data_IF_053164077971
#
_entry.id   IF_053164077971
#
_cell.length_a   1.000
_cell.length_b   1.000
_cell.length_c   1.000
_cell.angle_alpha   90.00
_cell.angle_beta   90.00
_cell.angle_gamma   90.00
#
_symmetry.space_group_name_H-M   'P 1'
#
loop_
_entity.id
_entity.type
_entity.pdbx_description
1 polymer ?
#
# COMPACT_ATOMS: atom_id res chain seq x y z
N UNK A 1 52.39 -41.01 41.23
CA UNK A 1 51.64 -40.83 39.49
C UNK A 1 50.75 -40.09 39.98
N UNK A 2 51.03 -38.37 39.89
CA UNK A 2 50.75 -37.41 40.49
C UNK A 2 51.32 -36.21 40.03
N UNK A 3 52.20 -36.23 38.97
CA UNK A 3 53.21 -34.90 38.59
C UNK A 3 53.08 -34.24 37.27
N UNK A 4 51.85 -34.47 36.66
CA UNK A 4 51.55 -34.01 34.98
C UNK A 4 50.44 -33.36 34.85
N UNK A 5 49.55 -33.01 35.93
CA UNK A 5 48.66 -32.33 36.04
C UNK A 5 48.50 -30.73 36.08
N UNK A 6 49.51 -30.72 37.16
CA UNK A 6 50.08 -29.24 37.74
C UNK A 6 50.35 -28.08 36.50
N UNK A 7 51.09 -28.58 35.45
CA UNK A 7 51.88 -27.66 34.56
C UNK A 7 51.25 -27.52 33.72
N UNK A 8 49.86 -27.56 33.29
CA UNK A 8 49.45 -26.89 32.15
C UNK A 8 48.41 -25.72 32.70
N UNK A 9 47.80 -25.57 33.96
CA UNK A 9 46.92 -24.34 34.49
C UNK A 9 47.81 -23.50 34.30
N UNK A 10 48.74 -23.16 34.80
CA UNK A 10 49.98 -22.11 34.97
C UNK A 10 50.14 -21.53 33.62
N UNK A 11 49.51 -21.88 32.73
CA UNK A 11 49.89 -21.24 31.35
C UNK A 11 49.01 -20.09 31.32
N UNK A 12 47.93 -20.40 31.31
CA UNK A 12 46.29 -19.47 31.21
C UNK A 12 46.19 -18.84 32.41
N UNK A 13 46.70 -18.99 33.06
CA UNK A 13 46.72 -18.36 34.72
C UNK A 13 47.51 -16.60 34.78
N UNK A 14 48.77 -17.32 33.96
CA UNK A 14 49.77 -16.24 34.06
C UNK A 14 49.63 -15.20 32.97
N UNK A 15 49.11 -15.36 32.17
CA UNK A 15 48.45 -14.65 30.91
C UNK A 15 46.94 -13.98 31.31
N UNK A 16 46.18 -14.41 31.97
CA UNK A 16 44.85 -13.60 32.48
C UNK A 16 44.98 -12.44 33.28
N UNK A 17 46.24 -11.70 33.84
CA UNK A 17 46.28 -11.00 34.19
C UNK A 17 47.32 -9.69 34.05
N UNK A 18 48.33 -10.07 32.66
CA UNK A 18 48.56 -9.18 31.77
C UNK A 18 47.61 -8.45 31.58
N UNK A 19 47.63 -6.98 31.41
CA UNK A 19 46.72 -6.09 31.09
C UNK A 19 46.93 -5.57 29.20
N UNK A 20 48.39 -6.00 28.95
CA UNK A 20 48.70 -5.82 27.55
C UNK A 20 48.03 -7.10 26.86
N UNK A 21 48.31 -7.78 27.50
CA UNK A 21 47.30 -9.22 26.93
C UNK A 21 45.84 -9.41 26.07
N UNK A 22 45.04 -8.67 27.52
CA UNK A 22 43.68 -8.63 27.43
C UNK A 22 43.43 -7.33 26.78
N UNK A 23 44.51 -6.13 26.22
CA UNK A 23 44.31 -5.44 25.01
C UNK A 23 44.42 -6.15 23.90
N UNK A 24 46.03 -6.89 23.73
CA UNK A 24 46.22 -7.36 22.15
C UNK A 24 44.99 -8.33 22.14
N UNK A 25 44.23 -8.80 23.13
CA UNK A 25 43.51 -9.91 22.59
C UNK A 25 41.89 -9.39 22.17
N UNK A 26 41.90 -7.77 22.83
CA UNK A 26 40.46 -7.35 22.40
C UNK A 26 40.74 -7.03 21.12
N UNK A 27 42.12 -6.49 20.62
CA UNK A 27 42.41 -5.59 19.52
C UNK A 27 42.03 -6.78 18.28
N UNK A 28 42.95 -7.93 18.43
CA UNK A 28 42.55 -9.12 17.67
C UNK A 28 41.10 -9.57 17.49
N UNK A 29 40.18 -9.09 18.53
CA UNK A 29 38.71 -9.70 18.11
C UNK A 29 38.07 -8.50 17.32
N UNK A 30 38.18 -7.14 17.45
CA UNK A 30 37.77 -6.15 16.87
C UNK A 30 38.12 -6.20 15.22
N UNK A 31 39.71 -6.19 15.45
CA UNK A 31 40.23 -6.48 13.55
C UNK A 31 39.40 -7.63 12.75
N UNK A 32 39.16 -9.11 13.91
CA UNK A 32 39.11 -9.93 12.92
C UNK A 32 37.29 -9.82 12.68
N UNK A 33 36.69 -8.67 13.76
CA UNK A 33 35.46 -8.63 13.58
C UNK A 33 34.70 -7.28 12.35
N UNK A 34 36.21 -6.67 12.19
CA UNK A 34 36.18 -5.47 11.50
C UNK A 34 36.11 -6.30 9.86
N UNK A 35 36.82 -7.52 9.68
CA UNK A 35 37.53 -7.76 8.51
C UNK A 35 36.26 -9.03 8.19
N UNK A 36 35.28 -9.41 9.23
CA UNK A 36 33.67 -10.17 9.07
C UNK A 36 33.02 -9.32 8.88
N UNK A 37 33.14 -8.64 9.09
CA UNK A 37 31.87 -6.63 8.84
C UNK A 37 32.02 -6.53 7.20
N UNK A 38 33.45 -6.45 6.86
CA UNK A 38 33.74 -5.34 5.98
C UNK A 38 33.74 -6.83 4.78
N UNK A 39 33.81 -7.90 4.75
CA UNK A 39 33.80 -9.15 4.02
C UNK A 39 32.26 -9.44 3.94
N UNK A 40 31.16 -9.08 4.38
CA UNK A 40 30.07 -9.33 5.04
C UNK A 40 29.22 -7.89 3.74
N UNK A 41 29.36 -6.70 4.21
CA UNK A 41 29.15 -5.91 3.76
C UNK A 41 29.47 -5.72 2.14
N UNK A 42 30.87 -6.40 1.63
CA UNK A 42 31.43 -6.47 0.00
C UNK A 42 30.67 -7.67 -0.37
N UNK A 43 30.26 -8.52 0.40
CA UNK A 43 29.50 -9.51 -0.64
C UNK A 43 27.79 -9.65 -0.51
N UNK A 44 27.42 -8.55 0.22
CA UNK A 44 25.95 -7.98 0.29
C UNK A 44 25.25 -7.83 -1.24
N UNK A 45 25.78 -6.93 -1.88
CA UNK A 45 25.24 -6.94 -3.64
C UNK A 45 25.12 -8.18 -4.24
N UNK A 46 26.21 -9.20 -3.97
CA UNK A 46 26.21 -10.23 -4.39
C UNK A 46 25.04 -11.60 -4.32
N UNK A 47 25.10 -11.38 -2.58
CA UNK A 47 24.07 -11.99 -2.13
C UNK A 47 22.12 -11.55 -2.66
N UNK A 48 22.50 -10.52 -2.63
CA UNK A 48 20.90 -9.50 -3.30
C UNK A 48 20.71 -10.40 -4.46
N UNK A 49 21.84 -10.08 -5.41
CA UNK A 49 21.96 -10.86 -6.41
C UNK A 49 21.04 -12.01 -6.61
N UNK A 50 21.94 -12.79 -5.80
CA UNK A 50 21.66 -14.05 -5.76
C UNK A 50 20.13 -14.30 -5.85
N UNK A 51 19.23 -13.93 -4.18
CA UNK A 51 18.34 -13.68 -4.30
C UNK A 51 17.16 -12.99 -4.76
N UNK A 52 17.45 -12.14 -5.95
CA UNK A 52 16.59 -11.53 -7.09
C UNK A 52 16.50 -12.78 -7.85
N UNK A 53 17.88 -13.41 -8.40
CA UNK A 53 18.00 -14.50 -9.44
C UNK A 53 16.76 -15.40 -9.18
N UNK A 54 17.13 -15.91 -7.86
CA UNK A 54 15.94 -16.83 -6.94
C UNK A 54 14.81 -16.75 -7.21
N UNK A 55 14.19 -15.14 -6.72
CA UNK A 55 12.73 -14.97 -6.45
C UNK A 55 12.29 -14.47 -8.32
N UNK A 56 13.30 -14.15 -9.07
CA UNK A 56 13.00 -13.98 -10.88
C UNK A 56 12.47 -15.98 -10.85
N UNK A 57 13.37 -16.52 -10.68
CA UNK A 57 12.63 -18.13 -10.90
C UNK A 57 11.77 -18.78 -10.83
N UNK A 58 11.37 -18.18 -8.99
CA UNK A 58 10.33 -18.43 -8.79
C UNK A 58 9.24 -17.36 -9.03
N UNK A 59 9.27 -16.76 -10.13
CA UNK A 59 8.32 -15.56 -10.76
C UNK A 59 6.54 -16.38 -10.69
N UNK A 60 7.05 -17.17 -11.61
CA UNK A 60 5.54 -18.29 -12.34
C UNK A 60 4.76 -18.79 -10.88
N UNK A 61 5.54 -18.83 -10.06
CA UNK A 61 4.63 -19.22 -8.29
C UNK A 61 4.09 -18.50 -8.03
N UNK A 62 4.90 -17.23 -7.61
CA UNK A 62 4.40 -15.65 -7.29
C UNK A 62 3.31 -15.75 -7.85
N UNK A 63 3.29 -15.24 -9.13
CA UNK A 63 2.00 -15.32 -10.39
C UNK A 63 0.88 -16.00 -9.93
N UNK A 64 1.34 -17.45 -10.01
CA UNK A 64 0.33 -18.15 -9.55
C UNK A 64 -0.66 -18.14 -7.83
N UNK A 65 0.40 -18.14 -6.91
CA UNK A 65 -0.71 -17.50 -5.66
C UNK A 65 -1.02 -16.05 -5.81
N UNK A 66 -0.61 -15.53 -6.54
CA UNK A 66 -1.63 -14.27 -6.83
C UNK A 66 -2.95 -14.36 -7.36
N UNK A 67 -2.86 -15.22 -8.63
CA UNK A 67 -4.20 -15.59 -9.12
C UNK A 67 -4.73 -16.39 -8.17
N UNK A 68 -4.39 -17.17 -7.51
CA UNK A 68 -4.97 -18.63 -6.96
C UNK A 68 -5.82 -17.26 -5.40
N UNK A 69 -4.84 -16.36 -4.83
CA UNK A 69 -5.49 -15.56 -4.14
C UNK A 69 -6.70 -14.40 -4.28
N UNK A 70 -6.54 -14.45 -5.58
CA UNK A 70 -7.65 -13.23 -6.25
C UNK A 70 -8.71 -14.09 -6.85
N UNK A 71 -8.86 -15.30 -6.89
CA UNK A 71 -9.63 -16.05 -7.59
C UNK A 71 -10.19 -17.06 -6.48
N UNK A 72 -9.99 -17.22 -5.49
CA UNK A 72 -10.35 -17.89 -3.78
C UNK A 72 -11.91 -17.14 -3.70
N UNK A 73 -11.79 -16.00 -3.71
CA UNK A 73 -13.22 -15.60 -2.89
C UNK A 73 -14.77 -15.74 -3.89
N UNK A 74 -14.31 -15.74 -5.16
CA UNK A 74 -14.76 -16.27 -6.08
C UNK A 74 -15.13 -17.96 -6.41
N UNK A 75 -14.04 -18.31 -6.12
CA UNK A 75 -14.37 -19.80 -6.19
C UNK A 75 -15.32 -20.58 -5.13
N UNK A 76 -14.99 -19.83 -3.89
CA UNK A 76 -15.32 -20.29 -2.39
C UNK A 76 -17.28 -20.11 -2.48
N UNK A 77 -17.98 -18.98 -3.23
CA UNK A 77 -18.87 -18.62 -3.42
C UNK A 77 -19.62 -19.79 -4.27
N UNK A 78 -19.25 -19.85 -5.91
CA UNK A 78 -19.46 -20.84 -6.83
C UNK A 78 -19.10 -22.34 -6.00
N UNK A 79 -18.32 -22.42 -5.36
CA UNK A 79 -18.49 -23.47 -4.63
C UNK A 79 -19.13 -23.84 -3.35
N UNK A 80 -19.69 -22.81 -2.49
CA UNK A 80 -21.53 -22.83 -1.71
C UNK A 80 -22.65 -22.70 -2.40
N UNK A 81 -22.50 -22.31 -3.81
CA UNK A 81 -23.30 -22.29 -4.18
C UNK A 81 -23.79 -23.97 -5.13
N UNK A 82 -22.83 -24.54 -5.71
CA UNK A 82 -22.84 -25.65 -6.36
C UNK A 82 -22.84 -26.91 -5.67
N UNK A 83 -22.30 -26.63 -4.61
CA UNK A 83 -22.11 -27.79 -3.44
C UNK A 83 -23.65 -29.10 -3.20
N UNK A 84 -24.82 -27.71 -2.29
CA UNK A 84 -25.71 -28.34 -2.32
C UNK A 84 -26.27 -28.92 -3.33
N UNK A 85 -26.48 -28.66 -4.65
CA UNK A 85 -27.31 -28.71 -5.48
C UNK A 85 -26.46 -29.88 -5.54
N UNK A 86 -25.30 -30.19 -5.82
CA UNK A 86 -24.75 -31.19 -6.45
C UNK A 86 -24.96 -32.80 -5.02
N UNK A 87 -24.88 -32.56 -4.05
CA UNK A 87 -25.13 -33.53 -3.14
C UNK A 87 -26.54 -34.07 -2.85
N UNK A 88 -27.96 -33.47 -4.21
CA UNK A 88 -28.84 -34.00 -4.27
C UNK A 88 -28.64 -34.89 -4.97
N UNK A 89 -27.51 -34.95 -5.94
CA UNK A 89 -27.55 -36.09 -6.93
C UNK A 89 -26.42 -36.71 -6.40
N UNK A 90 -25.47 -36.55 -6.10
CA UNK A 90 -24.06 -37.29 -5.94
C UNK A 90 -23.66 -37.29 -3.99
N UNK A 91 -23.07 -38.84 -4.20
CA UNK A 91 -22.25 -38.81 -3.18
C UNK A 91 -21.51 -37.88 -2.56
N UNK A 92 -21.59 -37.21 -0.97
CA UNK A 92 -20.88 -36.16 -0.41
C UNK A 92 -19.31 -35.87 -0.72
N UNK A 93 -18.44 -36.83 -0.98
CA UNK A 93 -17.16 -36.74 -1.42
C UNK A 93 -16.93 -36.35 -3.20
N UNK A 94 -18.06 -36.94 -3.77
CA UNK A 94 -18.16 -36.52 -5.36
C UNK A 94 -18.77 -35.22 -5.48
N UNK A 95 -19.59 -35.25 -5.12
CA UNK A 95 -20.21 -33.84 -4.88
C UNK A 95 -19.11 -32.52 -4.90
N UNK A 96 -18.65 -32.59 -3.30
CA UNK A 96 -17.78 -31.81 -2.70
C UNK A 96 -16.42 -31.47 -3.72
N UNK A 97 -16.10 -32.62 -4.10
CA UNK A 97 -15.17 -32.73 -4.93
C UNK A 97 -15.50 -31.94 -7.14
N UNK A 98 -16.63 -32.26 -7.30
CA UNK A 98 -16.53 -31.55 -8.39
C UNK A 98 -17.20 -30.53 -8.10
N UNK A 99 -17.63 -29.82 -6.91
CA UNK A 99 -18.11 -29.11 -6.69
C UNK A 99 -16.89 -27.20 -6.42
N UNK A 100 -15.82 -27.87 -6.58
CA UNK A 100 -14.56 -27.85 -6.23
C UNK A 100 -13.99 -27.17 -7.61
N UNK A 101 -14.32 -28.34 -8.35
CA UNK A 101 -13.42 -28.19 -9.55
C UNK A 101 -13.90 -27.12 -10.56
N UNK A 102 -15.16 -27.29 -10.53
CA UNK A 102 -16.78 -26.33 -11.36
C UNK A 102 -16.29 -24.76 -10.37
N UNK A 103 -16.11 -24.61 -9.04
CA UNK A 103 -15.89 -23.23 -8.99
C UNK A 103 -14.47 -22.85 -9.28
N UNK A 104 -13.62 -23.70 -9.35
CA UNK A 104 -12.10 -23.09 -10.02
C UNK A 104 -12.23 -22.83 -11.42
N UNK A 105 -13.08 -23.61 -12.41
CA UNK A 105 -13.36 -23.33 -13.52
C UNK A 105 -14.09 -22.16 -14.00
N UNK A 106 -15.17 -21.95 -13.40
CA UNK A 106 -15.80 -20.78 -13.19
C UNK A 106 -15.45 -19.61 -13.08
N UNK A 107 -14.24 -19.48 -12.18
CA UNK A 107 -13.56 -18.48 -11.88
C UNK A 107 -12.55 -17.78 -12.67
N UNK A 108 -11.67 -19.17 -13.00
CA UNK A 108 -10.92 -18.95 -14.29
C UNK A 108 -11.78 -18.50 -15.50
N UNK A 109 -12.77 -18.72 -15.81
CA UNK A 109 -13.43 -18.42 -17.22
C UNK A 109 -14.16 -17.25 -16.97
N UNK A 110 -14.62 -16.41 -15.81
CA UNK A 110 -15.02 -15.82 -15.25
C UNK A 110 -13.81 -14.13 -15.34
N UNK A 111 -12.51 -14.78 -14.89
CA UNK A 111 -11.32 -13.77 -14.84
C UNK A 111 -11.30 -13.63 -16.05
N UNK A 112 -10.53 -14.94 -16.99
CA UNK A 112 -10.43 -14.51 -18.69
C UNK A 112 -11.74 -13.42 -19.23
N UNK A 113 -12.60 -13.89 -18.92
CA UNK A 113 -13.54 -13.59 -19.46
C UNK A 113 -13.68 -11.70 -19.33
N UNK A 114 -13.50 -11.32 -17.74
CA UNK A 114 -13.12 -10.13 -17.09
C UNK A 114 -12.13 -9.11 -18.27
N UNK A 115 -10.77 -9.68 -18.14
CA UNK A 115 -9.53 -9.65 -18.84
C UNK A 115 -9.87 -9.15 -20.44
N UNK A 116 -10.30 -10.58 -20.78
CA UNK A 116 -10.71 -10.18 -22.54
C UNK A 116 -11.64 -8.88 -22.92
N UNK A 117 -12.71 -9.24 -21.86
CA UNK A 117 -13.42 -7.60 -22.09
C UNK A 117 -13.12 -6.60 -22.53
N UNK A 118 -12.07 -6.29 -20.80
CA UNK A 118 -11.35 -4.65 -20.76
C UNK A 118 -10.57 -4.55 -21.54
N UNK A 119 -9.70 -5.96 -22.55
CA UNK A 119 -9.09 -5.78 -23.52
C UNK A 119 -9.22 -5.51 -25.19
N UNK A 120 -10.74 -6.48 -25.22
CA UNK A 120 -11.55 -6.22 -26.42
C UNK A 120 -11.96 -4.55 -26.05
N UNK A 121 -12.57 -3.96 -25.19
CA UNK A 121 -13.02 -2.57 -24.86
C UNK A 121 -12.49 -1.62 -24.81
N UNK A 122 -11.47 -1.92 -24.11
CA UNK A 122 -10.41 -0.65 -23.58
C UNK A 122 -9.40 -0.57 -24.59
N UNK A 123 -8.66 -1.41 -25.24
CA UNK A 123 -7.02 -1.33 -26.25
C UNK A 123 -7.76 -0.25 -27.62
N UNK A 124 -8.83 -0.43 -28.28
CA UNK A 124 -9.53 -0.35 -29.59
C UNK A 124 -9.79 1.65 -29.18
N UNK A 125 -10.38 1.69 -27.96
CA UNK A 125 -10.59 3.23 -27.53
C UNK A 125 -9.69 4.05 -27.51
N UNK A 126 -8.30 3.54 -26.37
CA UNK A 126 -7.13 3.55 -26.31
C UNK A 126 -6.48 4.31 -27.66
N UNK A 127 -6.31 3.35 -28.66
CA UNK A 127 -5.62 3.70 -29.93
C UNK A 127 -6.08 4.60 -30.54
N UNK A 128 -7.61 4.40 -30.57
CA UNK A 128 -8.72 5.78 -31.70
C UNK A 128 -8.33 6.87 -30.89
N UNK A 129 -8.01 7.26 -30.18
CA UNK A 129 -8.03 8.08 -28.66
C UNK A 129 -6.56 8.72 -29.12
N UNK A 130 -5.67 7.96 -28.73
CA UNK A 130 -4.23 8.36 -28.97
C UNK A 130 -4.11 8.88 -30.58
N UNK A 131 -4.48 8.21 -31.61
CA UNK A 131 -4.12 8.48 -32.60
C UNK A 131 -5.09 10.02 -33.55
N UNK A 132 -6.10 10.07 -32.55
CA UNK A 132 -6.99 11.45 -32.93
C UNK A 132 -6.81 12.30 -32.00
N UNK A 133 -5.91 12.21 -30.90
CA UNK A 133 -4.99 13.46 -30.48
C UNK A 133 -4.24 13.69 -30.84
N UNK A 134 -3.08 12.21 -31.54
CA UNK A 134 -1.55 12.97 -31.85
C UNK A 134 -2.40 13.72 -33.53
N UNK A 135 -3.25 13.42 -34.04
CA UNK A 135 -3.64 14.06 -35.23
C UNK A 135 -3.97 15.25 -35.50
N UNK A 136 -4.81 15.83 -34.04
CA UNK A 136 -5.48 16.74 -33.72
C UNK A 136 -4.57 17.98 -33.33
N UNK A 137 -3.70 17.20 -32.48
CA UNK A 137 -2.93 18.36 -31.96
C UNK A 137 -2.24 19.44 -32.19
N UNK A 138 -2.15 19.96 -33.47
CA UNK A 138 -1.94 21.19 -34.15
C UNK A 138 -3.42 22.25 -33.93
N UNK A 139 -4.41 21.70 -34.05
CA UNK A 139 -5.60 22.38 -33.76
C UNK A 139 -6.11 22.70 -32.54
N UNK A 140 -5.36 21.73 -31.25
CA UNK A 140 -5.66 22.13 -29.70
C UNK A 140 -4.94 23.20 -29.13
N UNK A 141 -3.17 23.07 -30.12
CA UNK A 141 -2.21 23.97 -30.06
C UNK A 141 -2.89 25.80 -30.28
N UNK A 142 -3.18 25.70 -31.64
CA UNK A 142 -4.25 26.79 -31.45
C UNK A 142 -5.42 27.45 -30.39
N UNK A 143 -6.07 26.43 -30.48
CA UNK A 143 -7.22 26.14 -29.84
C UNK A 143 -6.57 27.62 -28.37
N UNK A 144 -5.64 26.35 -28.01
CA UNK A 144 -5.07 26.66 -26.53
C UNK A 144 -4.42 28.16 -26.26
N UNK A 145 -3.58 28.34 -27.80
CA UNK A 145 -2.85 29.56 -27.76
C UNK A 145 -3.57 30.70 -27.98
N UNK A 146 -4.56 31.19 -28.59
CA UNK A 146 -5.85 31.84 -28.82
C UNK A 146 -6.35 31.83 -27.08
N UNK A 147 -6.76 31.13 -26.43
CA UNK A 147 -7.52 31.49 -25.22
C UNK A 147 -6.54 31.92 -23.92
N UNK A 148 -5.16 31.09 -24.47
CA UNK A 148 -4.18 32.12 -23.41
C UNK A 148 -3.78 33.69 -23.92
N UNK A 149 -3.99 34.19 -24.98
CA UNK A 149 -3.69 35.10 -25.98
C UNK A 149 -4.81 36.09 -25.26
N UNK A 150 -6.09 35.49 -25.39
CA UNK A 150 -7.36 36.16 -25.23
C UNK A 150 -6.90 36.69 -23.60
N UNK A 151 -6.51 35.55 -22.70
CA UNK A 151 -6.85 35.54 -21.53
C UNK A 151 -5.55 36.50 -20.65
N UNK A 152 -4.61 37.02 -21.90
CA UNK A 152 -3.43 37.87 -21.33
C UNK A 152 -3.55 39.49 -22.10
N UNK A 153 -4.44 39.26 -22.82
CA UNK A 153 -4.62 40.82 -23.22
C UNK A 153 -4.80 41.63 -22.75
N UNK A 154 -3.34 42.37 -22.45
CA UNK A 154 -3.07 43.99 -21.46
C UNK A 154 -1.92 43.51 -20.84
N UNK A 155 -1.14 42.72 -20.72
CA UNK A 155 -0.43 42.88 -20.10
C UNK A 155 0.94 42.56 -20.75
N UNK A 156 2.10 43.30 -20.54
CA UNK A 156 3.44 43.49 -20.81
C UNK A 156 4.11 42.26 -21.68
N UNK A 157 4.14 41.17 -21.91
CA UNK A 157 4.44 40.28 -22.10
C UNK A 157 3.98 38.58 -23.26
N UNK A 158 3.74 39.61 -24.25
CA UNK A 158 3.35 39.14 -25.48
C UNK A 158 4.52 38.38 -26.30
N UNK A 159 5.46 38.83 -26.27
CA UNK A 159 6.89 37.91 -26.85
C UNK A 159 7.06 37.04 -26.00
N UNK A 160 7.04 37.55 -24.98
CA UNK A 160 7.45 35.90 -23.95
C UNK A 160 6.64 34.81 -23.84
N UNK A 161 5.17 35.29 -23.81
CA UNK A 161 4.23 34.25 -24.06
C UNK A 161 4.39 33.13 -25.13
N UNK A 162 4.87 33.99 -25.94
CA UNK A 162 4.38 32.97 -27.35
C UNK A 162 5.79 32.08 -27.70
N UNK A 163 7.08 32.48 -27.41
CA UNK A 163 8.22 31.95 -27.04
C UNK A 163 8.32 30.85 -26.18
N UNK A 164 7.46 30.97 -25.13
CA UNK A 164 6.76 29.51 -24.15
C UNK A 164 5.69 28.91 -24.63
N UNK A 165 5.33 29.44 -25.41
CA UNK A 165 4.01 28.89 -25.84
C UNK A 165 4.56 28.01 -27.00
N UNK A 166 5.75 28.23 -28.07
CA UNK A 166 6.28 27.85 -29.26
C UNK A 166 7.16 26.39 -28.61
N UNK A 167 8.22 26.78 -27.72
CA UNK A 167 8.59 25.81 -26.50
C UNK A 167 7.83 24.80 -26.11
N UNK A 168 6.69 24.49 -25.71
CA UNK A 168 5.90 23.58 -24.97
C UNK A 168 5.29 23.08 -25.85
N UNK A 169 4.86 23.65 -27.10
CA UNK A 169 4.61 23.45 -28.48
C UNK A 169 5.17 22.15 -28.68
N UNK A 170 6.78 22.53 -29.75
CA UNK A 170 7.67 21.61 -29.78
C UNK A 170 8.30 20.70 -28.80
N UNK A 171 8.08 20.74 -27.67
CA UNK A 171 8.44 19.63 -26.80
C UNK A 171 7.07 18.52 -26.26
N UNK A 172 6.04 19.17 -26.48
CA UNK A 172 4.82 18.42 -26.53
C UNK A 172 4.89 17.60 -27.66
N UNK A 173 4.65 18.18 -28.85
CA UNK A 173 4.72 17.44 -30.32
C UNK A 173 5.80 16.60 -30.11
N UNK A 174 7.29 16.52 -29.96
CA UNK A 174 8.23 15.63 -29.90
C UNK A 174 8.39 14.52 -28.65
N UNK A 175 7.59 14.86 -27.80
CA UNK A 175 6.87 13.85 -26.66
C UNK A 175 5.79 12.96 -27.64
N UNK A 176 5.01 13.58 -27.81
CA UNK A 176 3.93 12.74 -28.70
C UNK A 176 4.73 11.71 -29.96
N UNK A 177 5.48 12.42 -30.56
CA UNK A 177 5.60 11.65 -31.68
C UNK A 177 7.06 10.60 -31.22
N UNK A 178 8.07 11.04 -30.91
CA UNK A 178 9.13 10.27 -30.35
C UNK A 178 9.12 9.64 -29.66
N UNK A 179 8.08 9.65 -28.34
CA UNK A 179 7.85 9.29 -27.41
C UNK A 179 6.46 8.24 -27.03
N UNK A 180 5.34 8.98 -27.24
CA UNK A 180 4.08 8.33 -26.92
C UNK A 180 4.00 7.46 -28.16
N UNK A 181 3.78 7.81 -29.25
CA UNK A 181 3.26 6.99 -30.70
C UNK A 181 4.39 5.75 -30.76
N UNK A 182 5.86 5.76 -31.10
CA UNK A 182 6.60 4.78 -31.07
C UNK A 182 6.48 3.77 -29.83
N UNK A 183 5.92 3.98 -28.68
CA UNK A 183 5.62 2.90 -27.61
C UNK A 183 4.35 2.27 -27.84
N UNK A 184 3.21 3.03 -28.16
CA UNK A 184 2.00 2.48 -28.59
C UNK A 184 2.08 1.73 -29.92
N UNK A 185 2.52 1.84 -31.43
CA UNK A 185 3.09 1.04 -31.75
C UNK A 185 4.19 -0.18 -31.68
N UNK A 186 4.74 0.05 -30.67
CA UNK A 186 5.76 -1.29 -30.34
C UNK A 186 4.53 -2.27 -29.58
N UNK A 187 3.70 -1.55 -28.81
CA UNK A 187 2.55 -2.21 -27.86
C UNK A 187 1.93 -3.11 -28.83
N UNK A 188 1.79 -2.25 -29.93
CA UNK A 188 0.51 -2.60 -30.82
C UNK A 188 0.91 -4.21 -31.50
N UNK A 189 2.24 -3.45 -32.22
CA UNK A 189 3.24 -4.35 -32.91
C UNK A 189 4.01 -5.61 -32.09
N UNK A 190 3.41 -5.72 -31.08
CA UNK A 190 3.68 -6.87 -29.47
C UNK A 190 2.69 -7.54 -29.55
N UNK A 191 1.46 -6.77 -29.59
CA UNK A 191 0.24 -7.58 -29.72
C UNK A 191 0.30 -8.26 -31.10
N UNK A 192 0.54 -7.78 -31.91
CA UNK A 192 0.62 -8.57 -33.35
C UNK A 192 1.73 -9.06 -33.79
N UNK A 193 2.93 -9.28 -33.31
CA UNK A 193 4.06 -10.02 -33.61
C UNK A 193 5.07 -10.48 -32.22
N UNK A 194 4.34 -10.41 -31.42
CA UNK A 194 5.42 -10.42 -29.99
C UNK A 194 5.48 -11.83 -29.34
N UNK A 195 5.39 -13.01 -30.38
CA UNK A 195 5.82 -14.36 -30.51
C UNK A 195 7.03 -14.53 -29.49
N UNK A 196 7.61 -13.88 -29.75
CA UNK A 196 9.14 -14.82 -29.05
C UNK A 196 9.01 -13.94 -27.75
N UNK A 197 8.82 -12.44 -26.60
CA UNK A 197 9.00 -12.25 -25.85
C UNK A 197 7.49 -12.22 -25.10
N UNK A 198 6.46 -12.35 -25.51
CA UNK A 198 5.16 -12.92 -24.58
C UNK A 198 5.18 -14.47 -24.91
N UNK A 199 6.14 -15.01 -25.39
CA UNK A 199 6.25 -16.57 -25.35
C UNK A 199 6.84 -16.51 -23.81
N UNK A 200 7.76 -15.93 -23.95
CA UNK A 200 8.23 -16.03 -22.11
C UNK A 200 7.18 -15.82 -21.35
N UNK A 201 6.66 -14.49 -21.10
CA UNK A 201 5.60 -14.00 -20.14
C UNK A 201 4.19 -14.48 -20.20
N UNK A 202 4.03 -15.58 -21.17
CA UNK A 202 2.84 -16.45 -21.50
C UNK A 202 3.19 -17.52 -20.67
N UNK A 203 4.47 -18.13 -21.06
CA UNK A 203 4.43 -19.53 -20.53
C UNK A 203 4.76 -19.06 -18.94
N UNK A 204 5.23 -18.21 -18.14
CA UNK A 204 5.01 -17.78 -17.03
C UNK A 204 3.56 -17.82 -16.53
N UNK A 205 3.10 -16.91 -17.28
CA UNK A 205 1.40 -16.31 -17.26
C UNK A 205 0.56 -18.56 -16.97
N UNK A 206 1.24 -18.78 -17.77
CA UNK A 206 0.26 -20.57 -18.03
C UNK A 206 1.06 -21.35 -16.98
N UNK A 207 2.21 -21.20 -16.76
CA UNK A 207 2.43 -21.79 -15.76
C UNK A 207 2.01 -21.55 -14.10
N UNK A 208 1.89 -19.97 -13.95
CA UNK A 208 1.29 -19.29 -12.96
C UNK A 208 -0.35 -19.67 -12.84
N UNK A 209 -0.86 -19.87 -14.02
CA UNK A 209 -2.40 -20.56 -14.10
C UNK A 209 -2.31 -21.74 -13.71
N UNK A 210 -2.13 -22.72 -13.75
CA UNK A 210 -1.61 -24.00 -13.78
C UNK A 210 -1.07 -24.32 -12.18
N UNK A 211 -0.43 -23.28 -11.72
CA UNK A 211 0.05 -23.13 -10.01
C UNK A 211 -1.39 -22.75 -9.55
N UNK A 212 -1.89 -21.86 -9.86
CA UNK A 212 -2.80 -21.23 -8.92
C UNK A 212 -4.45 -22.24 -8.80
N UNK A 213 -4.63 -22.99 -10.39
CA UNK A 213 -5.17 -24.25 -10.22
C UNK A 213 -4.86 -25.55 -8.90
N UNK A 214 -3.60 -25.86 -9.01
CA UNK A 214 -3.34 -26.49 -8.19
C UNK A 214 -3.54 -26.21 -6.67
N UNK A 215 -2.93 -24.97 -6.18
CA UNK A 215 -2.90 -24.13 -5.24
C UNK A 215 -4.53 -24.24 -4.63
N UNK A 216 -5.64 -23.58 -5.46
CA UNK A 216 -7.15 -23.42 -4.85
C UNK A 216 -7.60 -25.16 -4.57
N UNK A 217 -6.96 -25.89 -5.78
CA UNK A 217 -7.72 -27.22 -5.98
C UNK A 217 -6.94 -27.98 -4.38
N UNK A 218 -5.75 -27.82 -3.95
CA UNK A 218 -4.92 -28.02 -2.74
C UNK A 218 -4.67 -27.24 -1.25
N UNK A 219 -5.88 -25.55 -1.67
CA UNK A 219 -5.96 -24.82 -0.32
C UNK A 219 -5.39 -25.42 0.88
N UNK A 220 -6.80 -26.10 1.53
CA UNK A 220 -6.88 -26.64 2.63
C UNK A 220 -5.45 -27.74 3.16
N UNK A 221 -5.15 -28.06 2.09
CA UNK A 221 -3.89 -29.64 2.49
C UNK A 221 -2.65 -28.67 2.60
N UNK A 222 -2.30 -27.80 1.61
CA UNK A 222 -1.06 -26.68 1.72
C UNK A 222 -0.89 -26.00 3.01
N UNK A 223 -2.47 -25.32 3.65
CA UNK A 223 -1.86 -24.52 4.75
C UNK A 223 -2.46 -25.32 5.95
N UNK A 224 -2.64 -26.90 5.77
CA UNK A 224 -2.78 -27.81 6.72
C UNK A 224 -0.84 -27.83 7.04
N UNK A 225 -0.31 -28.28 6.21
CA UNK A 225 0.92 -28.75 5.93
C UNK A 225 1.84 -27.56 6.44
N UNK A 226 1.64 -26.16 6.14
CA UNK A 226 2.04 -24.87 6.52
C UNK A 226 2.07 -24.46 8.07
N UNK A 227 0.91 -24.99 8.84
CA UNK A 227 0.35 -25.02 9.90
C UNK A 227 0.93 -25.96 10.65
N UNK A 228 1.17 -27.11 9.87
CA UNK A 228 1.66 -28.52 10.90
C UNK A 228 3.33 -28.04 11.07
N UNK A 229 3.95 -27.69 9.75
CA UNK A 229 5.36 -27.05 10.03
C UNK A 229 5.85 -25.76 11.10
N UNK A 230 4.34 -24.77 10.88
CA UNK A 230 5.12 -23.81 11.87
C UNK A 230 4.83 -23.95 12.86
N UNK A 231 3.82 -25.23 13.50
CA UNK A 231 3.83 -25.78 14.87
C UNK A 231 5.54 -26.34 15.17
N UNK A 232 5.35 -27.26 14.26
CA UNK A 232 6.81 -28.04 14.94
C UNK A 232 7.94 -27.68 15.15
N UNK A 233 8.61 -26.30 13.65
CA UNK A 233 9.62 -25.78 13.76
C UNK A 233 9.19 -24.47 15.45
N UNK A 234 8.06 -23.47 15.37
CA UNK A 234 7.92 -22.77 16.07
C UNK A 234 7.83 -23.19 17.53
N UNK A 235 6.98 -24.39 17.64
CA UNK A 235 6.54 -25.01 19.12
C UNK A 235 4.98 -24.30 19.40
N UNK A 236 4.55 -24.49 19.96
CA UNK A 236 2.66 -24.98 20.40
C UNK A 236 2.46 -23.27 20.47
N UNK A 237 3.09 -22.51 21.77
CA UNK A 237 2.65 -21.13 21.64
C UNK A 237 3.22 -20.25 20.86
N UNK A 238 4.52 -20.01 20.26
CA UNK A 238 4.80 -19.15 19.01
C UNK A 238 4.73 -19.59 17.84
N UNK A 239 4.30 -20.81 17.67
CA UNK A 239 3.85 -21.24 15.91
C UNK A 239 2.13 -20.75 15.93
N UNK A 240 1.44 -20.93 17.51
CA UNK A 240 -0.25 -20.48 17.36
C UNK A 240 -0.38 -18.74 17.51
N UNK A 241 0.82 -18.08 17.39
CA UNK A 241 1.00 -16.59 17.49
C UNK A 241 1.31 -16.26 15.88
N UNK A 242 2.00 -17.20 15.28
CA UNK A 242 2.39 -16.92 13.62
C UNK A 242 0.91 -17.15 13.07
N UNK A 243 0.35 -17.96 13.38
CA UNK A 243 -0.75 -18.61 12.62
C UNK A 243 -1.94 -17.84 12.78
N UNK A 244 -2.05 -17.07 14.03
CA UNK A 244 -2.92 -15.73 14.36
C UNK A 244 -2.65 -14.50 13.38
N UNK A 245 -1.54 -14.13 13.29
CA UNK A 245 -0.74 -12.68 12.29
C UNK A 245 -1.14 -13.49 10.84
N UNK A 246 -1.09 -14.36 10.66
CA UNK A 246 -1.46 -15.11 9.32
C UNK A 246 -2.72 -15.03 9.02
N UNK A 247 -3.70 -15.34 9.89
CA UNK A 247 -4.82 -15.09 9.59
C UNK A 247 -4.98 -13.90 9.53
N UNK A 248 -5.01 -12.79 10.78
CA UNK A 248 -5.22 -11.58 10.59
C UNK A 248 -4.76 -10.84 9.39
N UNK A 249 -3.20 -11.21 8.84
CA UNK A 249 -3.04 -10.83 7.06
C UNK A 249 -3.99 -11.20 6.13
N UNK A 250 -4.36 -12.06 5.77
CA UNK A 250 -5.76 -13.34 4.96
C UNK A 250 -6.48 -11.94 5.37
N UNK A 251 -7.57 -11.97 6.89
CA UNK A 251 -8.27 -11.03 6.20
C UNK A 251 -8.64 -9.53 6.21
N UNK A 252 -6.98 -8.83 6.16
CA UNK A 252 -7.03 -7.41 6.19
C UNK A 252 -6.73 -7.15 4.45
N UNK A 253 -5.75 -8.28 3.97
CA UNK A 253 -5.67 -8.59 2.57
C UNK A 253 -6.72 -8.83 1.98
N UNK A 254 -7.61 -9.56 2.47
CA UNK A 254 -8.69 -10.11 1.20
C UNK A 254 -9.64 -8.78 1.20
N UNK A 255 -9.96 -8.17 2.41
CA UNK A 255 -10.93 -6.63 2.86
C UNK A 255 -10.40 -5.86 1.88
N UNK A 256 -8.70 -5.69 1.76
CA UNK A 256 -8.27 -4.25 1.40
C UNK A 256 -8.69 -4.08 0.15
N UNK A 257 -7.91 -5.12 -0.33
CA UNK A 257 -7.44 -5.50 -1.85
C UNK A 257 -9.00 -5.37 -2.55
N UNK A 258 -9.81 -6.55 -2.25
CA UNK A 258 -11.37 -7.16 -2.42
C UNK A 258 -12.33 -5.71 -2.76
N UNK A 259 -12.06 -5.36 -1.96
CA UNK A 259 -12.45 -3.73 -1.24
C UNK A 259 -12.50 -2.80 -2.28
N UNK A 260 -10.60 -2.42 -2.78
CA UNK A 260 -10.45 -1.97 -3.55
C UNK A 260 -10.25 -1.90 -4.79
N UNK A 261 -10.80 -2.93 -5.22
CA UNK A 261 -11.34 -3.40 -6.84
C UNK A 261 -12.77 -2.84 -6.90
N UNK A 262 -13.29 -3.79 -6.02
CA UNK A 262 -14.96 -3.47 -6.24
C UNK A 262 -15.08 -1.87 -5.92
N UNK A 263 -14.58 -0.83 -5.12
CA UNK A 263 -14.18 0.63 -5.60
C UNK A 263 -14.29 1.22 -6.50
N UNK A 264 -12.80 0.41 -7.56
CA UNK A 264 -12.70 1.31 -8.40
C UNK A 264 -13.40 1.03 -9.89
N UNK A 265 -13.54 0.27 -9.54
CA UNK A 265 -15.15 -0.48 -10.55
C UNK A 265 -16.05 0.15 -10.46
N UNK A 266 -16.70 0.77 -9.56
CA UNK A 266 -17.88 1.89 -9.39
C UNK A 266 -17.34 3.10 -9.65
N UNK A 267 -15.99 3.50 -9.12
CA UNK A 267 -15.87 4.72 -9.35
C UNK A 267 -15.92 4.83 -11.06
N UNK A 268 -14.95 3.62 -11.68
CA UNK A 268 -14.86 3.86 -13.30
C UNK A 268 -16.20 3.89 -14.18
N UNK A 269 -17.08 3.19 -13.46
CA UNK A 269 -18.36 3.32 -13.84
C UNK A 269 -19.30 4.35 -13.59
N UNK A 270 -18.92 5.23 -12.55
CA UNK A 270 -19.80 6.59 -11.98
C UNK A 270 -18.90 7.72 -12.52
N UNK A 271 -17.82 7.48 -12.79
CA UNK A 271 -16.90 8.30 -13.79
C UNK A 271 -17.20 8.25 -15.39
N UNK A 272 -17.81 7.42 -15.81
CA UNK A 272 -18.44 7.14 -17.64
C UNK A 272 -19.45 7.45 -17.66
N UNK A 273 -20.67 7.23 -16.72
CA UNK A 273 -21.78 8.24 -16.88
C UNK A 273 -21.65 9.61 -16.64
N UNK A 274 -21.14 9.96 -15.37
CA UNK A 274 -20.82 11.12 -15.33
C UNK A 274 -20.39 12.03 -16.60
N UNK A 275 -19.47 11.77 -17.11
CA UNK A 275 -18.39 12.35 -18.19
C UNK A 275 -19.54 12.16 -19.12
N UNK A 276 -20.00 10.94 -19.80
CA UNK A 276 -21.45 10.78 -20.73
C UNK A 276 -22.41 12.27 -20.36
N UNK A 277 -22.73 12.42 -19.18
CA UNK A 277 -24.38 12.92 -19.06
C UNK A 277 -23.72 14.06 -19.43
N UNK A 278 -22.42 14.76 -19.08
CA UNK A 278 -21.99 15.75 -19.54
C UNK A 278 -20.92 15.85 -20.87
N UNK A 279 -21.86 15.23 -21.76
CA UNK A 279 -21.58 14.62 -23.32
C UNK A 279 -19.82 15.09 -23.50
N UNK A 280 -18.80 14.62 -22.64
CA UNK A 280 -17.37 15.10 -22.85
C UNK A 280 -16.48 13.84 -23.48
N UNK A 281 -15.65 14.65 -24.04
CA UNK A 281 -14.78 13.95 -25.08
C UNK A 281 -14.14 12.89 -24.28
N UNK A 282 -13.78 11.76 -24.90
CA UNK A 282 -12.99 10.72 -24.49
C UNK A 282 -13.31 9.83 -23.33
N UNK A 283 -14.61 10.38 -23.08
CA UNK A 283 -15.30 9.65 -22.12
C UNK A 283 -14.85 8.35 -21.64
N UNK A 284 -15.14 7.06 -22.29
CA UNK A 284 -14.35 6.04 -21.97
C UNK A 284 -12.81 5.88 -21.56
N UNK A 285 -11.80 6.38 -22.51
CA UNK A 285 -10.31 6.95 -22.30
C UNK A 285 -10.43 7.28 -20.36
N UNK A 286 -10.96 8.39 -20.52
CA UNK A 286 -10.86 9.03 -18.99
C UNK A 286 -11.72 8.53 -17.99
N UNK A 287 -12.44 7.64 -17.93
CA UNK A 287 -13.06 6.41 -17.20
C UNK A 287 -12.46 5.76 -16.75
N UNK A 288 -11.60 4.71 -17.49
CA UNK A 288 -10.73 3.60 -17.28
C UNK A 288 -9.30 4.04 -16.80
N UNK A 289 -9.08 5.17 -17.04
CA UNK A 289 -7.89 5.84 -16.34
C UNK A 289 -7.88 6.25 -14.82
N UNK A 290 -9.32 7.05 -15.04
CA UNK A 290 -9.50 6.88 -13.69
C UNK A 290 -10.08 5.78 -12.83
N UNK A 291 -10.70 4.70 -12.85
CA UNK A 291 -11.44 3.39 -12.80
C UNK A 291 -9.82 2.60 -11.53
N UNK A 292 -9.10 2.58 -13.08
CA UNK A 292 -7.85 2.14 -12.72
C UNK A 292 -6.61 2.65 -12.03
N UNK A 293 -6.93 3.44 -11.82
CA UNK A 293 -5.73 4.15 -11.09
C UNK A 293 -6.11 4.51 -9.50
N UNK A 294 -7.57 4.54 -9.83
CA UNK A 294 -8.15 4.28 -8.54
C UNK A 294 -8.25 3.64 -7.43
N UNK A 295 -7.11 2.29 -8.13
CA UNK A 295 -7.02 0.88 -7.16
C UNK A 295 -5.88 1.24 -5.99
N UNK A 296 -5.29 2.66 -6.43
CA UNK A 296 -3.91 2.94 -5.51
C UNK A 296 -4.38 4.14 -4.56
N UNK A 297 -4.33 3.73 -3.54
CA UNK A 297 -5.10 4.46 -2.19
C UNK A 297 -4.22 5.78 -2.34
N UNK A 298 -5.26 7.05 -2.05
CA UNK A 298 -4.31 8.54 -2.29
C UNK A 298 -3.96 9.12 -3.86
N UNK A 299 -3.27 8.29 -3.95
CA UNK A 299 -1.96 8.30 -5.65
C UNK A 299 -3.27 8.27 -6.56
N UNK A 300 -3.90 7.18 -6.72
CA UNK A 300 -4.56 6.98 -7.85
C UNK A 300 -5.51 7.64 -8.08
N UNK A 301 -6.61 8.60 -7.38
CA UNK A 301 -7.33 10.18 -8.01
C UNK A 301 -6.53 10.95 -8.99
N UNK A 302 -5.32 11.16 -8.15
CA UNK A 302 -4.54 12.09 -8.74
C UNK A 302 -3.57 11.77 -9.93
N UNK A 303 -3.42 10.28 -10.31
CA UNK A 303 -3.07 10.16 -11.28
C UNK A 303 -4.29 9.89 -12.31
N UNK A 304 -5.44 9.45 -11.91
CA UNK A 304 -5.92 9.67 -13.30
C UNK A 304 -6.63 10.73 -13.41
N UNK A 305 -6.90 11.98 -12.08
CA UNK A 305 -6.96 13.21 -12.89
C UNK A 305 -6.44 13.85 -13.51
N UNK A 306 -5.48 14.08 -13.18
CA UNK A 306 -4.14 15.27 -13.76
C UNK A 306 -4.15 14.77 -15.50
N UNK A 307 -3.64 14.11 -15.82
CA UNK A 307 -3.35 13.44 -17.07
C UNK A 307 -4.84 13.66 -17.85
N UNK A 308 -6.25 13.37 -17.50
CA UNK A 308 -7.42 13.11 -17.63
C UNK A 308 -7.66 14.92 -17.96
N UNK A 309 -7.41 15.62 -16.89
CA UNK A 309 -7.51 16.88 -16.95
C UNK A 309 -6.30 17.97 -18.36
N UNK A 310 -5.25 17.63 -17.85
CA UNK A 310 -4.23 18.11 -19.15
C UNK A 310 -4.93 17.75 -20.55
N UNK A 311 -5.21 16.18 -20.89
CA UNK A 311 -5.69 16.16 -22.17
C UNK A 311 -7.10 17.24 -22.30
N UNK A 312 -7.78 17.10 -21.48
CA UNK A 312 -9.27 17.91 -21.84
C UNK A 312 -8.79 19.71 -22.07
N UNK A 313 -7.96 20.26 -21.46
CA UNK A 313 -7.13 21.65 -21.45
C UNK A 313 -6.29 21.72 -22.74
N UNK A 314 -5.59 21.03 -23.53
CA UNK A 314 -5.75 20.75 -24.45
C UNK A 314 -6.68 21.02 -25.34
N UNK A 315 -8.12 20.22 -25.30
CA UNK A 315 -8.90 20.17 -26.71
C UNK A 315 -9.97 21.32 -26.07
N UNK A 316 -10.44 21.63 -25.03
CA UNK A 316 -10.85 22.61 -24.62
C UNK A 316 -10.78 23.42 -22.96
N UNK A 317 -10.67 24.38 -22.50
CA UNK A 317 -10.28 25.11 -21.02
C UNK A 317 -11.53 24.79 -20.21
N UNK A 318 -12.79 24.83 -20.98
CA UNK A 318 -14.35 25.22 -20.42
C UNK A 318 -14.64 23.47 -20.12
N UNK A 319 -14.26 22.56 -20.38
CA UNK A 319 -14.62 21.19 -20.95
C UNK A 319 -13.06 20.53 -19.73
N UNK A 320 -12.14 21.08 -19.66
CA UNK A 320 -11.60 20.95 -18.33
C UNK A 320 -11.84 21.52 -17.27
N UNK A 321 -12.42 22.46 -17.13
CA UNK A 321 -12.89 23.31 -15.89
C UNK A 321 -14.29 22.19 -15.48
N UNK A 322 -15.29 22.05 -16.26
CA UNK A 322 -16.19 20.77 -15.87
C UNK A 322 -15.68 19.78 -15.55
N UNK A 323 -14.84 18.78 -16.39
CA UNK A 323 -14.30 17.74 -15.57
C UNK A 323 -13.81 17.95 -14.42
N UNK A 324 -13.11 19.08 -13.81
CA UNK A 324 -11.92 19.56 -12.90
C UNK A 324 -13.33 19.54 -11.57
N UNK A 325 -14.36 20.11 -11.93
CA UNK A 325 -15.53 20.19 -11.09
C UNK A 325 -15.96 19.00 -10.83
N UNK A 326 -16.60 18.12 -11.55
CA UNK A 326 -16.96 16.92 -11.76
C UNK A 326 -16.12 15.89 -10.61
N UNK A 327 -14.69 15.73 -11.48
CA UNK A 327 -13.83 14.25 -10.41
C UNK A 327 -13.76 15.13 -8.93
N UNK A 328 -13.19 16.41 -9.13
CA UNK A 328 -13.41 16.77 -7.20
C UNK A 328 -14.86 16.34 -6.35
N UNK A 329 -16.04 16.49 -6.94
CA UNK A 329 -17.32 15.45 -5.99
C UNK A 329 -17.51 14.38 -6.64
N UNK A 330 -16.74 13.97 -7.73
CA UNK A 330 -16.91 12.20 -7.72
C UNK A 330 -15.63 11.59 -6.77
N UNK A 331 -14.55 12.43 -6.41
CA UNK A 331 -13.58 12.12 -5.46
C UNK A 331 -13.95 12.27 -4.23
N UNK A 332 -14.91 13.28 -3.60
CA UNK A 332 -15.63 13.76 -2.09
C UNK A 332 -16.24 12.58 -2.29
N UNK A 333 -17.09 11.83 -2.83
CA UNK A 333 -18.57 10.84 -2.88
C UNK A 333 -17.58 9.72 -2.28
N UNK A 334 -16.57 9.44 -3.42
CA UNK A 334 -15.45 8.63 -3.05
C UNK A 334 -15.09 8.19 -1.39
N UNK A 335 -14.27 9.32 -1.38
CA UNK A 335 -14.03 9.37 0.27
C UNK A 335 -14.57 9.23 1.04
N UNK A 336 -16.05 10.05 1.22
CA UNK A 336 -16.90 10.20 2.25
C UNK A 336 -17.90 9.31 2.51
N UNK A 337 -17.96 8.38 1.14
CA UNK A 337 -19.61 7.79 1.26
C UNK A 337 -19.01 6.04 0.98
N UNK A 338 -18.29 5.95 -0.91
CA UNK A 338 -18.15 4.74 -1.23
C UNK A 338 -16.67 3.97 -0.52
N UNK A 339 -15.67 4.86 -0.19
CA UNK A 339 -14.42 4.13 0.42
C UNK A 339 -15.01 3.73 1.96
N UNK A 340 -15.91 4.16 2.81
CA UNK A 340 -15.79 4.00 4.09
C UNK A 340 -17.17 3.08 4.00
N UNK A 341 -18.29 3.17 3.15
CA UNK A 341 -19.15 1.75 2.78
C UNK A 341 -18.62 0.66 2.66
N UNK A 342 -17.35 0.19 1.41
CA UNK A 342 -16.48 -0.88 1.29
C UNK A 342 -15.77 -1.32 1.72
N UNK A 343 -14.57 -0.41 2.37
CA UNK A 343 -13.33 -0.91 3.09
C UNK A 343 -13.84 -0.62 4.52
N UNK A 344 -14.35 0.34 5.15
CA UNK A 344 -14.72 0.29 6.81
C UNK A 344 -13.49 0.27 6.88
N UNK A 345 -13.49 -0.20 8.17
CA UNK A 345 -11.94 -0.30 9.35
C UNK A 345 -11.37 -1.38 9.40
N UNK A 346 -11.13 -1.52 7.87
CA UNK A 346 -10.32 -3.15 7.27
C UNK A 346 -9.03 -2.93 7.71
N UNK A 347 -8.37 -2.08 7.96
CA UNK A 347 -6.64 -2.00 8.34
C UNK A 347 -6.82 -1.46 9.35
N UNK A 348 -7.26 -0.49 10.45
CA UNK A 348 -7.10 -0.18 11.46
C UNK A 348 -5.74 1.04 11.88
N UNK A 349 -5.55 1.46 10.34
CA UNK A 349 -4.81 2.76 10.67
C UNK A 349 -5.03 3.91 10.11
N UNK A 350 -4.25 4.78 11.15
CA UNK A 350 -4.50 6.31 11.09
C UNK A 350 -3.91 6.68 9.79
N UNK A 351 -4.27 7.36 8.96
CA UNK A 351 -4.13 8.01 7.43
C UNK A 351 -2.35 8.34 7.42
N UNK A 352 -2.14 9.11 8.51
CA UNK A 352 -0.47 9.13 8.34
C UNK A 352 0.55 7.87 7.82
N UNK A 353 0.36 6.54 8.70
CA UNK A 353 0.60 5.29 8.61
C UNK A 353 -0.27 4.71 7.05
N UNK A 354 -1.26 5.18 6.66
CA UNK A 354 -1.34 4.68 4.99
C UNK A 354 -0.24 5.44 4.43
N UNK A 355 -0.65 6.81 4.48
CA UNK A 355 0.87 7.54 3.23
C UNK A 355 1.78 6.97 3.50
N UNK A 356 2.84 7.36 4.71
CA UNK A 356 4.06 6.05 5.23
C UNK A 356 4.21 5.41 4.23
N UNK A 357 3.30 4.16 4.37
CA UNK A 357 3.09 2.82 4.03
C UNK A 357 3.51 2.90 2.12
N UNK A 358 2.36 3.57 2.10
CA UNK A 358 2.33 4.40 0.08
C UNK A 358 3.96 4.65 0.00
N UNK A 359 4.41 5.81 0.68
CA UNK A 359 5.70 6.18 0.21
C UNK A 359 7.09 5.01 0.08
N UNK A 360 7.15 4.65 1.61
CA UNK A 360 8.11 3.09 1.94
C UNK A 360 7.80 1.95 0.61
N UNK A 361 6.71 1.48 -0.11
CA UNK A 361 6.40 0.42 -0.33
C UNK A 361 6.76 0.53 -1.98
N UNK A 362 6.28 2.01 -2.03
CA UNK A 362 6.12 2.47 -3.53
C UNK A 362 7.45 2.15 -4.17
N UNK A 363 8.20 3.22 -3.26
CA UNK A 363 9.45 3.41 -3.49
C UNK A 363 10.34 1.57 -3.61
N UNK A 364 10.29 0.73 -2.84
CA UNK A 364 10.65 -0.57 -2.77
C UNK A 364 10.79 -1.42 -4.00
N UNK A 365 9.08 -1.10 -4.28
CA UNK A 365 8.44 -2.87 -5.22
C UNK A 365 7.44 -1.63 -6.40
N UNK A 366 7.07 -0.29 -6.25
CA UNK A 366 6.75 0.26 -7.62
C UNK A 366 5.26 0.42 -7.39
N UNK A 367 4.74 0.53 -8.19
CA UNK A 367 2.88 0.48 -8.19
C UNK A 367 2.82 -0.61 -7.90
N UNK A 368 2.99 -1.84 -7.75
CA UNK A 368 2.62 -3.24 -7.31
C UNK A 368 3.05 -3.04 -5.54
N UNK A 369 3.85 -2.13 -4.87
CA UNK A 369 4.55 -2.24 -3.67
C UNK A 369 3.33 -1.12 -3.04
N UNK A 370 2.81 -0.16 -4.06
CA UNK A 370 1.85 0.81 -3.84
C UNK A 370 0.11 0.29 -3.08
N UNK A 371 0.14 -0.78 -4.17
CA UNK A 371 -1.40 -1.35 -4.12
C UNK A 371 -1.39 -2.51 -2.69
N UNK A 372 -0.32 -3.00 -2.51
CA UNK A 372 0.05 -4.09 -1.19
C UNK A 372 0.59 -3.25 -0.08
N UNK A 373 0.66 -1.52 -0.19
CA UNK A 373 1.44 -1.06 0.66
C UNK A 373 0.68 -0.78 2.42
N UNK A 374 -0.94 -0.78 1.93
CA UNK A 374 -1.67 -0.73 3.38
C UNK A 374 -1.74 -1.65 4.15
N UNK A 375 -2.31 -2.93 3.36
CA UNK A 375 -2.53 -4.75 3.89
C UNK A 375 -1.12 -5.07 4.69
N UNK A 376 -0.22 -4.54 3.72
CA UNK A 376 0.86 -5.40 4.38
C UNK A 376 1.80 -4.06 5.35
N UNK A 377 1.62 -2.99 5.66
CA UNK A 377 2.00 -2.16 6.90
C UNK A 377 0.83 -2.47 8.02
N UNK A 378 -0.17 -2.61 7.75
CA UNK A 378 -1.19 -3.34 8.67
C UNK A 378 -0.83 -4.26 9.56
N UNK A 379 -0.18 -5.26 8.92
CA UNK A 379 0.44 -6.59 9.34
C UNK A 379 1.53 -6.20 10.34
N UNK A 380 2.44 -5.29 9.36
CA UNK A 380 3.87 -4.71 10.28
C UNK A 380 3.48 -4.01 11.84
N UNK A 381 2.63 -2.98 11.30
CA UNK A 381 1.98 -2.18 12.89
C UNK A 381 1.21 -3.11 13.81
N UNK A 382 0.64 -3.79 13.25
CA UNK A 382 0.02 -4.90 14.39
C UNK A 382 1.05 -6.18 14.99
N UNK A 383 2.21 -6.56 14.62
CA UNK A 383 3.10 -7.22 14.89
C UNK A 383 3.87 -6.27 15.50
N UNK A 384 4.24 -5.16 15.38
CA UNK A 384 5.16 -3.96 16.18
C UNK A 384 4.29 -4.00 17.79
N UNK A 385 3.30 -3.59 17.50
CA UNK A 385 1.96 -3.16 18.42
C UNK A 385 2.45 -4.39 19.51
N UNK A 386 2.00 -5.57 18.84
CA UNK A 386 2.00 -6.56 19.92
C UNK A 386 3.21 -6.68 20.67
N UNK A 387 4.37 -7.04 20.06
CA UNK A 387 5.66 -6.98 20.39
C UNK A 387 6.17 -5.91 21.75
N UNK A 388 5.92 -4.42 21.37
CA UNK A 388 5.13 -3.74 22.37
C UNK A 388 4.88 -4.09 23.47
N UNK A 389 3.49 -4.41 23.11
CA UNK A 389 2.54 -4.63 24.28
C UNK A 389 3.15 -5.77 25.20
N UNK A 390 3.92 -6.55 24.62
CA UNK A 390 4.50 -7.76 25.51
C UNK A 390 5.70 -7.20 26.15
N UNK A 391 6.87 -6.52 25.79
CA UNK A 391 7.68 -5.68 26.48
C UNK A 391 7.18 -5.02 27.34
N UNK A 392 6.41 -4.58 27.66
CA UNK A 392 5.52 -3.53 27.92
C UNK A 392 4.64 -3.96 28.94
N UNK A 393 4.18 -5.21 29.26
CA UNK A 393 3.37 -5.96 30.12
C UNK A 393 4.86 -6.95 30.87
N UNK A 394 5.99 -6.97 30.05
CA UNK A 394 7.14 -7.73 31.25
C UNK A 394 7.53 -6.37 31.93
N UNK A 395 8.03 -5.39 31.75
CA UNK A 395 8.45 -4.17 32.23
C UNK A 395 7.23 -3.96 33.54
N UNK A 396 6.07 -4.27 33.68
CA UNK A 396 4.65 -3.78 34.33
C UNK A 396 4.22 -2.34 33.58
N UNK A 397 4.45 -2.05 32.71
CA UNK A 397 3.87 -0.99 32.40
C UNK A 397 2.89 -0.57 31.82
N UNK A 398 1.88 0.24 31.28
CA UNK A 398 0.92 0.58 31.01
C UNK A 398 0.91 0.07 29.08
N UNK A 399 0.03 -0.43 28.98
CA UNK A 399 -0.30 -1.05 27.58
C UNK A 399 -0.91 0.09 26.56
N UNK A 400 -2.08 0.91 27.49
CA UNK A 400 -2.51 2.07 27.29
C UNK A 400 -1.57 3.22 26.61
N UNK A 401 -2.05 3.85 24.68
CA UNK A 401 -1.22 4.81 24.40
C UNK A 401 -1.49 6.26 25.17
N UNK A 402 -2.84 6.51 25.74
CA UNK A 402 -2.99 7.45 26.23
C UNK A 402 -2.17 7.95 27.26
N UNK A 403 -1.76 6.89 28.18
CA UNK A 403 -0.61 6.98 29.61
C UNK A 403 0.42 7.66 29.03
N UNK A 404 0.95 7.93 27.77
CA UNK A 404 2.03 8.08 26.95
C UNK A 404 2.27 9.73 26.53
N UNK A 405 0.68 9.97 26.88
CA UNK A 405 0.65 11.35 26.21
C UNK A 405 1.48 12.42 27.35
N UNK A 406 1.80 12.39 28.49
CA UNK A 406 2.56 13.21 29.12
C UNK A 406 3.99 12.86 29.25
N UNK A 407 5.00 13.68 28.42
CA UNK A 407 6.32 13.51 28.91
C UNK A 407 7.13 13.57 30.39
N UNK A 408 6.36 14.34 31.09
CA UNK A 408 7.22 14.81 32.15
C UNK A 408 6.93 13.94 33.08
N UNK A 409 5.91 12.04 32.69
CA UNK A 409 5.64 11.42 34.06
C UNK A 409 5.83 10.15 32.97
N UNK A 410 6.32 9.47 34.04
CA UNK A 410 7.05 7.88 33.44
C UNK A 410 5.12 7.09 33.71
N UNK A 411 4.82 6.08 32.71
CA UNK A 411 3.46 5.36 32.62
C UNK A 411 3.51 4.73 34.42
N UNK A 412 2.51 5.17 34.84
CA UNK A 412 2.49 4.25 36.39
C UNK A 412 2.07 2.92 36.59
N UNK A 413 3.15 1.89 37.22
CA UNK A 413 3.17 0.29 37.18
C UNK A 413 1.70 0.20 37.80
N UNK A 414 1.01 0.86 38.57
CA UNK A 414 -0.37 1.02 38.94
C UNK A 414 -1.63 0.81 38.58
N UNK A 415 -1.84 1.28 37.00
CA UNK A 415 -2.56 1.46 36.31
C UNK A 415 -3.44 -0.16 35.49
N UNK A 416 -2.71 -1.28 35.70
CA UNK A 416 -2.92 -2.65 35.15
C UNK A 416 -3.44 -3.29 35.92
N UNK A 417 -3.47 -2.72 37.44
CA UNK A 417 -4.23 -3.66 38.66
C UNK A 417 -5.41 -3.51 39.06
N UNK A 418 -6.01 -1.95 38.27
CA UNK A 418 -7.12 -0.82 38.28
C UNK A 418 -7.94 -1.88 37.12
N UNK A 419 -8.68 -2.46 37.24
CA UNK A 419 -10.06 -2.52 36.06
C UNK A 419 -11.45 -2.57 37.24
N UNK A 420 -12.20 -1.61 37.14
CA UNK A 420 -13.08 -1.40 38.07
C UNK A 420 -14.15 -2.12 37.19
N UNK A 421 -14.69 -3.60 38.06
CA UNK A 421 -15.92 -4.54 37.62
C UNK A 421 -17.08 -3.80 37.72
N UNK A 422 -17.34 -2.78 39.07
CA UNK A 422 -18.28 -2.11 38.98
C UNK A 422 -18.56 -0.86 38.59
N UNK A 423 -19.91 -0.39 38.33
CA UNK A 423 -20.37 0.76 38.01
C UNK A 423 -19.79 2.36 39.39
N UNK A 424 -20.04 1.77 40.55
CA UNK A 424 -19.27 2.46 41.42
C UNK A 424 -18.04 2.56 41.36
N UNK A 425 -17.02 1.49 41.16
CA UNK A 425 -15.88 1.48 41.33
C UNK A 425 -15.25 2.67 39.74
N UNK A 426 -15.83 2.25 38.95
CA UNK A 426 -15.60 3.77 37.94
C UNK A 426 -15.86 5.04 38.13
N UNK A 427 -16.67 5.45 38.77
CA UNK A 427 -17.26 6.17 39.02
C UNK A 427 -16.36 7.01 40.15
N UNK A 428 -16.02 6.06 41.56
CA UNK A 428 -14.90 6.50 41.92
C UNK A 428 -13.43 6.83 41.47
N UNK A 429 -13.45 5.93 40.64
CA UNK A 429 -11.95 6.30 40.18
C UNK A 429 -11.49 7.50 38.91
N UNK A 430 -12.77 7.75 38.27
CA UNK A 430 -12.89 9.20 37.10
C UNK A 430 -13.11 10.30 38.18
N UNK A 431 -13.60 10.12 39.46
CA UNK A 431 -13.45 10.89 40.93
C UNK A 431 -11.93 11.53 41.03
N UNK A 432 -11.54 10.65 41.71
CA UNK A 432 -9.75 10.23 41.89
C UNK A 432 -9.03 10.68 40.61
N UNK A 433 -9.23 10.43 39.66
CA UNK A 433 -8.19 10.59 38.40
C UNK A 433 -8.77 12.29 38.26
N UNK A 434 -9.73 13.16 38.29
CA UNK A 434 -9.91 14.55 38.36
C UNK A 434 -9.41 15.34 39.43
N UNK A 435 -9.17 15.00 40.81
CA UNK A 435 -8.63 15.05 41.60
C UNK A 435 -6.95 15.37 41.84
N UNK A 436 -6.80 14.02 41.11
CA UNK A 436 -5.32 14.06 40.38
C UNK A 436 -5.03 15.57 39.61
N UNK A 437 -5.69 15.34 38.50
CA UNK A 437 -5.52 16.65 37.48
C UNK A 437 -5.37 17.94 38.22
N UNK A 438 -6.43 18.21 39.10
CA UNK A 438 -6.93 19.55 39.64
C UNK A 438 -5.43 19.53 40.26
N UNK A 439 -4.93 18.89 40.97
CA UNK A 439 -3.35 18.61 42.09
C UNK A 439 -2.42 19.02 41.42
N UNK A 440 -2.42 18.56 39.85
CA UNK A 440 -1.52 19.01 38.94
C UNK A 440 -1.36 20.80 38.61
N UNK A 441 -2.84 20.60 38.27
CA UNK A 441 -2.76 22.11 37.68
C UNK A 441 -2.50 23.33 39.07
N UNK A 442 -3.11 23.02 40.55
CA UNK A 442 -2.16 23.36 41.61
C UNK A 442 -0.93 23.80 41.50
N UNK A 443 -0.32 22.50 41.25
CA UNK A 443 0.85 22.51 41.69
C UNK A 443 1.92 22.83 40.40
N UNK A 444 1.29 23.29 39.25
CA UNK A 444 2.30 23.92 38.41
C UNK A 444 2.76 25.38 38.86
N UNK A 445 3.93 25.60 38.72
CA UNK A 445 4.49 26.96 39.32
C UNK A 445 3.75 28.11 37.91
N UNK A 446 3.57 29.52 38.97
CA UNK A 446 3.40 30.37 37.84
C UNK A 446 4.03 30.57 37.53
N UNK A 447 4.21 30.36 36.69
CA UNK A 447 5.27 31.10 35.27
C UNK A 447 4.84 32.27 34.56
N UNK A 448 4.84 33.52 35.15
CA UNK A 448 5.09 34.73 34.38
C UNK A 448 3.73 35.49 33.80
N UNK A 449 3.19 35.94 35.17
CA UNK A 449 2.45 37.30 34.28
C UNK A 449 3.22 37.89 33.74
N UNK A 450 3.03 38.44 32.77
CA UNK A 450 3.84 39.21 31.55
C UNK A 450 2.97 40.75 31.89
N UNK A 451 3.81 41.79 32.56
CA UNK A 451 3.69 42.50 32.76
C UNK A 451 2.91 43.53 31.57
N UNK A 452 1.64 43.92 31.22
CA UNK A 452 1.19 44.47 30.41
C UNK A 452 1.46 46.43 30.99
N UNK A 453 2.38 46.85 30.13
CA UNK A 453 2.66 48.33 30.80
C UNK A 453 1.15 48.88 30.51
N UNK A 454 1.13 50.32 31.54
CA UNK A 454 0.15 51.39 31.71
C UNK A 454 -0.24 51.88 30.97
N UNK A 455 -1.68 51.50 30.11
CA UNK A 455 -2.05 52.94 29.10
C UNK A 455 -2.27 53.92 30.18
N UNK A 456 -1.18 54.81 29.43
CA UNK A 456 -1.86 56.79 29.71
C UNK A 456 -3.29 56.54 29.19
N UNK A 457 -3.74 57.59 30.86
CA UNK A 457 -4.70 58.03 30.68
C UNK A 457 -4.74 59.57 30.22
N UNK A 458 -5.34 59.99 29.22
CA UNK A 458 -4.97 61.34 28.64
C UNK A 458 -6.33 61.74 27.85
N UNK A 459 -7.26 62.40 28.89
CA UNK A 459 -8.16 63.43 28.83
C UNK A 459 -8.64 64.06 27.13
N UNK A 460 -10.03 64.28 26.99
CA UNK A 460 -10.32 65.36 26.88
C UNK A 460 -10.46 65.68 25.27
N UNK A 461 -12.23 65.52 25.08
CA UNK A 461 -12.80 66.56 24.98
C UNK A 461 -12.86 67.26 23.49
N UNK A 462 -14.46 67.47 23.18
CA UNK A 462 -14.86 68.18 21.91
C UNK A 462 -14.83 68.31 21.00
N UNK A 463 -15.53 67.20 20.03
CA UNK A 463 -16.51 68.59 19.39
C UNK A 463 -17.75 67.69 18.40
#
# INVERSE_FOLDING_TARGET
>A
MDDHQEKKDGFFEIHRENIYFRWGLTAFIVIVACIIAAQFITKMPAFFAYVKAFLSTLSPVLYGLGIAYLLHPIEDRVRKLLEPQLKKVLPDKKAAGMAKGLGILVSLLLAALVVWALIAMVLPQLLDSITTIIGNFPSYYNTLSKWVQEFINGSIAEDVTQEIMDQVYTYLQSFLTDTVLPKVQTLLASLTTGVVNIAKSMLNLIIGVIISIYLLSGKEKFLAQAKKLCYAVLGQKKGGYVCNVCTFANRVFGGFIGGKIIDSLIIGILCFFGLRILDMPYTMLISIIVGVTNIIPFFGPYLGAIPSALLLLVIDPMECLYFVIFIIVLQQLDGNVIGPAILGDATGLDSIWVVVSLLVFGSLFGILGMVIAVPLFAVIYKIVSEVVNFLLKKRELSTVTGDYTNWNYPPRKDYQKWNPTSKRQKKRAQRKHQRFLARQQDAAPAETAEETPPEDSDSADKS
#
